data_IF_714853222861
#
_entry.id   IF_714853222861
#
_cell.length_a   1.000
_cell.length_b   1.000
_cell.length_c   1.000
_cell.angle_alpha   90.00
_cell.angle_beta   90.00
_cell.angle_gamma   90.00
#
_symmetry.space_group_name_H-M   'P 1'
#
loop_
_entity.id
_entity.type
_entity.pdbx_description
1 polymer ?
#
# COMPACT_ATOMS: atom_id res chain seq x y z
N UNK A 1 -1.17 -19.78 4.73
CA UNK A 1 -1.34 -19.47 6.15
C UNK A 1 -1.31 -18.02 5.95
N UNK A 2 -2.48 -16.97 6.31
CA UNK A 2 -1.81 -15.83 6.33
C UNK A 2 -1.89 -15.08 7.49
N UNK A 3 -1.01 -14.38 8.15
CA UNK A 3 -0.79 -13.96 9.22
C UNK A 3 -2.34 -13.20 10.17
N UNK A 4 -2.64 -13.91 11.23
CA UNK A 4 -3.55 -13.29 12.43
C UNK A 4 -3.44 -12.47 12.54
N UNK A 5 -4.11 -11.24 12.45
CA UNK A 5 -4.26 -9.69 12.70
C UNK A 5 -4.78 -9.85 13.97
N UNK A 6 -3.66 -10.02 15.07
CA UNK A 6 -3.79 -10.03 16.57
C UNK A 6 -3.93 -8.88 16.80
N UNK A 7 -4.74 -8.73 17.95
CA UNK A 7 -5.32 -7.18 18.49
C UNK A 7 -4.24 -6.12 19.20
N UNK A 8 -3.57 -5.45 18.54
CA UNK A 8 -2.99 -4.26 18.60
C UNK A 8 -3.09 -3.10 18.99
N UNK A 9 -4.22 -2.21 18.30
CA UNK A 9 -5.19 -1.72 18.28
C UNK A 9 -5.13 -1.01 17.03
N UNK A 10 -4.56 -2.04 15.50
CA UNK A 10 -4.48 -1.59 14.25
C UNK A 10 -5.77 -1.83 13.52
N UNK A 11 -6.30 -0.92 12.85
CA UNK A 11 -7.70 -1.39 12.21
C UNK A 11 -7.42 -1.26 10.69
N UNK A 12 -6.20 -1.29 9.83
CA UNK A 12 -5.86 -1.26 8.78
C UNK A 12 -4.25 -1.92 8.84
N UNK A 13 -4.23 -2.74 8.22
CA UNK A 13 -2.46 -3.62 7.68
C UNK A 13 -2.11 -3.44 6.44
N UNK A 14 -0.86 -2.62 6.03
CA UNK A 14 -0.81 -1.80 5.07
C UNK A 14 0.47 -3.08 4.35
N UNK A 15 0.92 -3.15 2.94
CA UNK A 15 1.83 -4.02 2.35
C UNK A 15 1.83 -3.23 0.90
N UNK A 16 2.90 -3.65 0.27
CA UNK A 16 3.30 -3.47 -0.87
C UNK A 16 3.28 -5.11 -2.11
N UNK A 17 2.09 -4.37 -2.99
CA UNK A 17 2.02 -5.76 -4.04
C UNK A 17 2.76 -5.47 -5.23
N UNK A 18 4.02 -6.47 -5.79
CA UNK A 18 4.70 -6.31 -7.01
C UNK A 18 3.74 -6.73 -8.27
N UNK A 19 3.95 -6.09 -9.27
CA UNK A 19 3.89 -6.97 -10.43
C UNK A 19 4.87 -7.44 -11.33
N UNK A 20 6.52 -7.48 -10.49
CA UNK A 20 7.26 -8.84 -10.55
C UNK A 20 7.77 -9.07 -9.58
N UNK A 21 8.35 -10.14 -9.61
CA UNK A 21 8.47 -11.21 -8.46
C UNK A 21 10.07 -10.50 -7.49
N UNK A 22 10.97 -9.52 -8.05
CA UNK A 22 11.86 -9.30 -7.46
C UNK A 22 12.56 -8.16 -8.28
N UNK A 23 13.44 -7.59 -7.71
CA UNK A 23 14.42 -6.16 -8.10
C UNK A 23 15.33 -6.56 -9.50
N UNK A 24 16.08 -7.80 -9.85
CA UNK A 24 16.28 -8.22 -10.71
C UNK A 24 15.52 -8.42 -11.57
N UNK A 25 14.29 -8.73 -11.80
CA UNK A 25 13.89 -8.97 -12.71
C UNK A 25 12.90 -7.48 -13.08
N UNK A 26 12.89 -6.88 -12.29
CA UNK A 26 12.53 -5.22 -12.40
C UNK A 26 13.64 -4.50 -13.03
N UNK A 27 14.76 -4.64 -12.69
CA UNK A 27 15.95 -3.80 -13.31
C UNK A 27 15.92 -4.18 -15.10
N UNK A 28 15.89 -5.79 -15.28
CA UNK A 28 15.88 -6.90 -16.61
C UNK A 28 14.62 -5.53 -17.43
N UNK A 29 13.52 -5.12 -16.96
CA UNK A 29 12.19 -4.95 -17.90
C UNK A 29 12.22 -3.45 -17.63
N UNK A 30 13.22 -2.58 -17.90
CA UNK A 30 13.28 -1.50 -18.04
C UNK A 30 13.57 -0.29 -16.54
N UNK A 31 13.23 -1.17 -15.98
CA UNK A 31 13.18 -0.40 -14.35
C UNK A 31 11.39 -0.07 -13.77
N UNK A 32 10.99 0.15 -15.06
CA UNK A 32 9.26 0.38 -14.97
C UNK A 32 8.65 -0.59 -14.49
N UNK A 33 7.94 -0.89 -13.57
CA UNK A 33 6.98 -2.11 -13.17
C UNK A 33 6.16 -1.30 -12.31
N UNK A 34 5.13 -1.92 -11.94
CA UNK A 34 3.75 -1.72 -11.70
C UNK A 34 3.90 -2.06 -9.88
N UNK A 35 3.62 -1.24 -8.96
CA UNK A 35 3.57 -1.34 -7.36
C UNK A 35 2.18 -0.73 -7.37
N UNK A 36 1.60 -2.09 -6.28
CA UNK A 36 0.57 -1.95 -5.61
C UNK A 36 0.36 -1.49 -4.10
N UNK A 37 -0.62 -0.93 -3.51
CA UNK A 37 -0.63 -1.06 -2.00
C UNK A 37 -1.82 -1.69 -1.75
N UNK A 38 -1.71 -3.12 -0.90
CA UNK A 38 -2.61 -3.85 -0.47
C UNK A 38 -2.93 -3.07 0.88
N UNK A 39 -4.30 -3.24 0.91
CA UNK A 39 -4.84 -2.58 2.40
C UNK A 39 -5.94 -3.33 3.14
N UNK A 40 -5.63 -4.42 3.90
CA UNK A 40 -6.58 -5.13 4.81
C UNK A 40 -7.45 -3.92 6.07
N UNK A 41 -8.31 -4.25 5.42
CA UNK A 41 -9.25 -3.34 6.78
C UNK A 41 -10.19 -4.12 7.28
N UNK A 42 -10.25 -3.97 8.90
CA UNK A 42 -10.99 -4.68 9.67
C UNK A 42 -12.24 -4.44 9.73
N UNK A 43 -13.10 -5.29 9.92
CA UNK A 43 -14.65 -5.51 9.93
C UNK A 43 -15.51 -3.62 10.56
N UNK A 44 -15.81 -3.24 10.07
CA UNK A 44 -16.82 -2.13 10.65
C UNK A 44 -15.90 -0.84 10.82
N UNK A 45 -13.78 -1.18 9.62
CA UNK A 45 -13.74 0.02 9.78
C UNK A 45 -13.68 0.63 8.68
N UNK A 46 -13.50 2.02 7.96
CA UNK A 46 -13.82 2.40 6.72
C UNK A 46 -11.93 3.45 6.30
N UNK A 47 -11.68 2.80 5.24
CA UNK A 47 -11.18 4.04 4.79
C UNK A 47 -11.72 5.16 3.83
N UNK A 48 -10.51 6.53 2.99
CA UNK A 48 -11.64 7.58 2.86
C UNK A 48 -11.13 7.31 0.92
N UNK A 49 -11.97 6.94 -0.08
CA UNK A 49 -11.42 7.39 -1.38
C UNK A 49 -10.85 8.40 -1.68
N UNK A 50 -10.94 8.34 -2.57
CA UNK A 50 -10.25 9.76 -3.21
C UNK A 50 -10.73 10.57 -3.18
N UNK A 51 -12.27 10.56 -3.26
CA UNK A 51 -13.09 12.03 -2.96
C UNK A 51 -13.69 11.62 -1.73
N UNK A 52 -13.66 12.64 -0.51
CA UNK A 52 -13.68 12.19 0.96
C UNK A 52 -15.28 12.83 1.07
N UNK A 53 -15.51 14.03 0.36
CA UNK A 53 -16.50 14.56 1.34
C UNK A 53 -16.10 15.49 1.47
N UNK A 54 -17.41 16.36 2.75
CA UNK A 54 -16.70 17.68 3.40
C UNK A 54 -15.96 17.07 4.90
N UNK A 55 -16.28 15.87 4.95
CA UNK A 55 -16.09 15.27 6.57
C UNK A 55 -14.62 14.51 6.53
N UNK A 56 -13.43 14.15 5.34
CA UNK A 56 -12.66 13.11 5.45
C UNK A 56 -11.82 13.32 4.95
N UNK A 57 -10.62 12.78 5.12
CA UNK A 57 -9.08 13.02 4.36
C UNK A 57 -9.28 12.34 3.33
N UNK A 58 -8.83 12.22 2.18
CA UNK A 58 -8.23 11.27 1.20
C UNK A 58 -6.79 10.36 1.43
N UNK A 59 -7.23 9.17 1.65
CA UNK A 59 -6.03 8.68 1.71
C UNK A 59 -4.81 9.25 0.29
N UNK A 60 -3.63 9.33 1.13
CA UNK A 60 -2.40 9.97 0.46
C UNK A 60 -1.62 9.03 0.19
N UNK A 61 -0.50 9.18 -0.53
CA UNK A 61 0.84 8.29 -1.13
C UNK A 61 1.79 9.50 -1.17
N UNK A 62 3.19 9.59 -0.47
CA UNK A 62 3.54 10.60 -0.37
C UNK A 62 4.99 9.60 -0.97
N UNK A 63 5.48 9.57 -1.90
CA UNK A 63 6.77 9.11 -2.40
C UNK A 63 8.10 9.68 -2.14
N UNK A 64 8.89 9.48 -1.01
CA UNK A 64 10.29 9.78 -0.85
C UNK A 64 11.47 8.96 -1.74
N UNK A 65 11.59 9.59 -2.79
CA UNK A 65 12.91 8.86 -3.61
C UNK A 65 14.24 9.39 -2.45
N UNK A 66 15.10 8.16 -2.21
CA UNK A 66 16.14 8.71 -2.07
C UNK A 66 17.09 9.33 -3.25
N UNK A 67 17.89 10.39 -2.76
CA UNK A 67 18.28 10.95 -4.17
C UNK A 67 19.52 9.89 -4.83
N UNK A 68 19.68 9.18 -4.31
CA UNK A 68 20.61 7.83 -4.41
C UNK A 68 20.79 6.94 -5.01
N UNK A 69 19.23 6.93 -5.51
CA UNK A 69 18.67 5.82 -5.88
C UNK A 69 18.03 6.39 -7.91
#
# INVERSE_FOLDING_TARGET
>A
MAPSLQSDGNRVAVSFISGVPGMAEAMEESGVFWLGVDMKIKEGWHIYWRNPGDSGLPTTISWNAHPDL
#
